data_IF_891957083491
#
_entry.id   IF_891957083491
#
_cell.length_a   1.000
_cell.length_b   1.000
_cell.length_c   1.000
_cell.angle_alpha   90.00
_cell.angle_beta   90.00
_cell.angle_gamma   90.00
#
_symmetry.space_group_name_H-M   'P 1'
#
loop_
_entity.id
_entity.type
_entity.pdbx_description
1 polymer ?
#
# COMPACT_ATOMS: atom_id res chain seq x y z
N UNK A 1 -5.14 22.86 52.90
CA UNK A 1 -4.72 22.80 51.60
C UNK A 1 -5.79 23.24 50.81
N UNK A 2 -6.01 24.46 50.53
CA UNK A 2 -6.71 24.87 49.14
C UNK A 2 -6.44 24.20 47.47
N UNK A 3 -6.72 23.35 47.60
CA UNK A 3 -5.98 22.49 45.86
C UNK A 3 -6.75 23.64 45.14
N UNK A 4 -6.35 24.91 44.29
CA UNK A 4 -7.19 25.65 43.76
C UNK A 4 -7.54 24.66 42.45
N UNK A 5 -8.72 25.76 42.36
CA UNK A 5 -9.53 24.74 40.77
C UNK A 5 -8.73 24.63 39.67
N UNK A 6 -7.72 25.75 39.24
CA UNK A 6 -6.88 26.21 38.93
C UNK A 6 -5.65 24.80 38.04
N UNK A 7 -5.42 24.42 39.67
CA UNK A 7 -4.42 23.41 39.82
C UNK A 7 -5.21 21.98 39.26
N UNK A 8 -5.99 21.94 39.59
CA UNK A 8 -6.92 20.52 38.95
C UNK A 8 -7.34 20.75 37.53
N UNK A 9 -7.30 22.12 36.76
CA UNK A 9 -7.58 22.20 35.07
C UNK A 9 -5.86 22.36 34.69
N UNK A 10 -5.20 22.61 35.97
CA UNK A 10 -3.51 21.99 34.83
C UNK A 10 -3.46 20.81 34.65
N UNK A 11 -3.71 19.81 36.18
CA UNK A 11 -3.52 18.52 35.75
C UNK A 11 -4.50 17.50 34.78
N UNK A 12 -5.59 17.95 34.55
CA UNK A 12 -6.34 17.53 33.69
C UNK A 12 -5.90 17.68 32.22
N UNK A 13 -5.50 19.21 32.28
CA UNK A 13 -4.64 19.82 30.90
C UNK A 13 -3.44 18.60 30.68
N UNK A 14 -2.69 18.02 31.60
CA UNK A 14 -1.23 18.01 31.09
C UNK A 14 -1.08 16.24 31.62
N UNK A 15 -2.78 15.86 31.54
CA UNK A 15 -3.76 14.22 31.13
C UNK A 15 -3.19 13.74 29.98
N UNK A 16 -2.25 12.98 29.52
CA UNK A 16 -1.75 11.79 27.99
C UNK A 16 -3.19 11.71 27.82
N UNK A 17 -3.53 12.02 26.51
CA UNK A 17 -4.47 12.09 25.87
C UNK A 17 -5.28 10.23 25.51
N UNK A 18 -3.91 9.49 25.50
CA UNK A 18 -3.65 8.09 25.36
C UNK A 18 -2.97 6.88 26.30
N UNK A 19 -3.44 6.50 26.68
CA UNK A 19 -2.88 5.71 28.06
C UNK A 19 -1.90 4.38 27.10
N UNK A 20 -0.65 4.30 27.74
CA UNK A 20 -0.51 2.91 27.99
C UNK A 20 -0.86 1.82 27.81
N UNK A 21 -1.02 0.52 26.60
CA UNK A 21 -1.40 -0.99 26.66
C UNK A 21 -1.38 -1.54 28.24
N UNK A 22 -0.14 -1.49 28.88
CA UNK A 22 0.22 -1.74 30.08
C UNK A 22 -1.05 -1.26 31.02
N UNK A 23 -1.41 0.06 31.11
CA UNK A 23 -2.39 0.57 32.36
C UNK A 23 -3.77 -0.74 31.87
N UNK A 24 -3.39 -1.22 31.07
CA UNK A 24 -5.12 -2.24 30.99
C UNK A 24 -4.74 -3.30 31.48
N UNK A 25 -3.28 -3.96 31.93
CA UNK A 25 -2.87 -4.92 32.12
C UNK A 25 -2.33 -5.81 30.54
N UNK A 26 -2.63 -5.31 29.67
CA UNK A 26 -1.90 -5.94 28.49
C UNK A 26 -0.32 -6.13 28.17
N UNK A 27 0.05 -7.31 27.79
CA UNK A 27 0.91 -7.71 27.87
C UNK A 27 2.05 -6.54 26.80
N UNK A 28 3.58 -6.46 27.39
CA UNK A 28 4.34 -5.63 26.69
C UNK A 28 4.49 -5.95 25.27
N UNK A 29 4.05 -6.95 24.56
CA UNK A 29 4.21 -6.76 22.55
C UNK A 29 2.98 -5.72 22.39
N UNK A 30 2.16 -5.38 23.15
CA UNK A 30 0.90 -4.66 23.09
C UNK A 30 1.30 -3.00 23.13
N UNK A 31 2.62 -2.58 23.59
CA UNK A 31 2.92 -1.51 24.22
C UNK A 31 3.63 -0.95 22.51
N UNK A 32 4.60 -2.40 21.99
CA UNK A 32 5.60 -2.10 21.17
C UNK A 32 4.69 -2.02 20.08
N UNK A 33 3.57 -2.28 19.75
CA UNK A 33 2.50 -2.67 18.78
C UNK A 33 1.53 -1.31 18.57
N UNK A 34 1.73 -0.98 19.78
CA UNK A 34 0.75 0.47 19.57
C UNK A 34 1.60 1.60 19.30
N UNK A 35 2.99 1.38 20.41
CA UNK A 35 4.36 2.37 19.66
C UNK A 35 4.53 2.55 18.40
N UNK A 36 4.56 1.25 17.67
CA UNK A 36 4.90 1.35 15.99
C UNK A 36 3.58 2.45 15.12
N UNK A 37 2.19 1.78 16.06
CA UNK A 37 1.24 2.43 15.11
C UNK A 37 1.48 3.97 15.58
N UNK A 38 1.58 4.75 16.32
CA UNK A 38 1.71 5.57 16.68
C UNK A 38 2.74 6.88 16.16
N UNK A 39 3.85 5.88 16.00
CA UNK A 39 5.60 6.59 14.85
C UNK A 39 4.53 6.01 13.57
N UNK A 40 4.32 5.32 13.47
CA UNK A 40 3.83 5.32 11.94
C UNK A 40 2.42 6.37 11.74
N UNK A 41 1.47 6.72 12.27
CA UNK A 41 0.64 7.63 12.47
C UNK A 41 1.30 8.97 12.00
N UNK A 42 2.55 9.56 13.06
CA UNK A 42 3.36 10.41 12.93
C UNK A 42 3.44 10.84 11.74
N UNK A 43 4.47 9.49 11.34
CA UNK A 43 5.31 10.03 10.02
C UNK A 43 4.61 10.10 8.71
N UNK A 44 3.32 8.94 8.51
CA UNK A 44 2.27 9.42 7.81
C UNK A 44 1.39 10.70 7.70
N UNK A 45 1.09 11.71 8.80
CA UNK A 45 0.72 12.82 9.13
C UNK A 45 2.45 14.11 8.84
N UNK A 46 3.34 14.05 8.55
CA UNK A 46 4.30 14.18 8.42
C UNK A 46 4.43 13.86 6.91
N UNK A 47 4.59 12.89 6.31
CA UNK A 47 4.75 12.75 4.47
C UNK A 47 3.53 13.38 4.11
N UNK A 48 2.34 13.66 5.22
CA UNK A 48 1.51 14.61 4.43
C UNK A 48 1.42 16.07 3.94
N UNK A 49 2.23 16.55 4.95
CA UNK A 49 2.03 17.92 5.36
C UNK A 49 3.35 18.29 4.89
N UNK A 50 4.39 17.67 4.30
CA UNK A 50 5.81 17.93 3.33
C UNK A 50 5.20 18.56 2.44
N UNK A 51 5.44 20.07 2.38
CA UNK A 51 4.82 20.67 0.55
C UNK A 51 5.27 19.69 -0.29
N UNK A 52 5.02 19.17 -1.07
CA UNK A 52 5.14 18.61 -2.61
C UNK A 52 5.70 19.31 -3.07
N UNK A 53 6.82 19.19 -2.94
CA UNK A 53 7.91 19.49 -3.96
C UNK A 53 7.20 19.08 -5.18
N UNK A 54 6.93 20.31 -5.72
CA UNK A 54 6.26 20.78 -7.24
C UNK A 54 7.88 20.18 -7.79
N UNK A 55 7.80 18.97 -8.45
CA UNK A 55 9.10 18.19 -8.39
C UNK A 55 10.07 19.32 -9.32
N UNK A 56 11.02 19.71 -9.19
CA UNK A 56 11.79 20.29 -10.22
C UNK A 56 11.40 19.75 -11.28
N UNK A 57 10.47 20.38 -12.16
CA UNK A 57 9.68 20.51 -13.42
C UNK A 57 11.77 19.67 -14.52
N UNK A 58 11.38 18.18 -14.49
CA UNK A 58 11.95 17.83 -15.86
C UNK A 58 11.27 18.45 -16.92
N UNK A 59 11.80 19.66 -17.26
CA UNK A 59 11.30 20.15 -18.29
C UNK A 59 10.02 20.25 -18.91
N UNK A 60 9.03 21.27 -18.34
CA UNK A 60 7.77 21.10 -18.89
C UNK A 60 6.63 20.05 -18.76
N UNK A 61 6.79 19.00 -18.27
CA UNK A 61 5.71 18.22 -18.39
C UNK A 61 4.71 18.32 -17.06
N UNK A 62 3.51 18.32 -17.47
CA UNK A 62 2.28 17.97 -16.73
C UNK A 62 2.64 17.04 -15.93
N UNK A 63 1.90 17.19 -14.10
CA UNK A 63 1.99 16.03 -13.47
C UNK A 63 1.04 14.62 -13.95
N UNK A 64 0.20 14.80 -15.31
CA UNK A 64 -0.82 13.89 -15.73
C UNK A 64 0.66 13.51 -16.84
N UNK A 65 1.31 13.77 -17.63
CA UNK A 65 1.70 13.39 -18.38
C UNK A 65 3.22 12.41 -17.99
N UNK A 66 3.69 12.93 -16.64
CA UNK A 66 4.42 12.16 -15.53
C UNK A 66 3.93 10.47 -15.45
N UNK A 67 2.84 10.99 -14.71
CA UNK A 67 1.54 9.49 -14.61
C UNK A 67 1.39 8.62 -15.68
N UNK A 68 1.23 9.11 -16.78
CA UNK A 68 0.80 8.61 -17.76
C UNK A 68 2.24 7.76 -18.59
N UNK A 69 3.37 8.55 -18.46
CA UNK A 69 4.84 7.69 -18.74
C UNK A 69 5.19 6.40 -17.69
N UNK A 70 5.00 6.65 -16.16
CA UNK A 70 5.15 6.11 -14.75
C UNK A 70 4.66 4.82 -15.33
N UNK A 71 3.38 5.00 -15.77
CA UNK A 71 2.14 3.72 -15.50
C UNK A 71 2.67 3.34 -16.79
N UNK A 72 3.07 3.94 -17.91
CA UNK A 72 3.52 3.15 -19.14
C UNK A 72 5.00 2.00 -19.07
N UNK A 73 5.37 2.99 -18.31
CA UNK A 73 6.89 2.00 -18.02
C UNK A 73 6.76 0.62 -16.91
N UNK A 74 5.86 0.59 -15.80
CA UNK A 74 5.16 -0.12 -15.40
C UNK A 74 4.90 -1.31 -16.22
N UNK A 75 3.70 -1.07 -16.94
CA UNK A 75 3.47 -1.76 -18.18
C UNK A 75 4.05 -2.53 -18.74
N UNK A 76 5.00 -1.97 -19.07
CA UNK A 76 6.20 -2.57 -20.10
C UNK A 76 7.17 -3.70 -18.97
N UNK A 77 7.19 -2.73 -17.85
CA UNK A 77 7.99 -3.73 -17.16
C UNK A 77 7.31 -5.03 -16.58
N UNK A 78 5.94 -5.22 -16.55
CA UNK A 78 5.02 -6.19 -15.45
C UNK A 78 5.73 -7.31 -16.08
N UNK A 79 6.02 -8.57 -15.74
CA UNK A 79 6.35 -9.95 -15.83
C UNK A 79 4.42 -10.26 -16.66
N UNK A 80 5.20 -11.17 -17.20
CA UNK A 80 4.24 -12.29 -18.21
C UNK A 80 3.19 -12.98 -16.92
N UNK A 81 2.00 -13.23 -17.22
CA UNK A 81 1.55 -14.70 -16.62
C UNK A 81 2.47 -15.93 -16.01
N UNK A 82 2.33 -16.09 -15.15
CA UNK A 82 2.94 -17.56 -14.55
C UNK A 82 2.06 -18.83 -15.72
N UNK A 83 2.62 -19.39 -16.27
CA UNK A 83 1.85 -21.05 -16.58
C UNK A 83 2.81 -21.96 -16.03
N UNK A 84 2.15 -22.94 -15.44
CA UNK A 84 2.59 -23.99 -14.68
C UNK A 84 3.27 -24.84 -15.64
N UNK A 85 2.71 -24.92 -16.68
CA UNK A 85 3.59 -25.29 -18.27
C UNK A 85 4.86 -24.78 -18.55
N UNK A 86 5.28 -23.97 -17.92
CA UNK A 86 6.81 -23.23 -17.85
C UNK A 86 7.37 -23.33 -16.83
N UNK A 87 6.66 -24.07 -16.37
CA UNK A 87 8.12 -24.52 -14.81
C UNK A 87 8.12 -25.30 -14.69
N UNK A 88 8.26 -26.28 -15.93
CA UNK A 88 8.69 -27.49 -16.03
C UNK A 88 7.88 -28.95 -16.00
N UNK A 89 8.16 -29.66 -16.79
CA UNK A 89 7.46 -30.95 -16.78
C UNK A 89 7.36 -31.58 -15.29
N UNK A 90 7.73 -31.84 -14.51
CA UNK A 90 8.15 -32.22 -13.49
C UNK A 90 7.70 -31.43 -11.98
N UNK A 91 7.37 -30.25 -11.97
CA UNK A 91 6.91 -29.42 -10.88
C UNK A 91 5.60 -29.92 -10.67
N UNK A 92 4.87 -30.21 -11.41
CA UNK A 92 3.40 -30.62 -11.43
C UNK A 92 2.98 -31.37 -11.75
N UNK A 93 3.40 -33.06 -12.06
CA UNK A 93 3.53 -33.79 -12.39
C UNK A 93 2.70 -34.72 -11.03
N UNK A 94 1.52 -35.41 -11.64
CA UNK A 94 0.98 -36.44 -10.80
C UNK A 94 0.92 -37.79 -10.85
N UNK A 95 1.74 -38.23 -9.96
CA UNK A 95 2.09 -39.89 -9.58
C UNK A 95 0.83 -39.96 -8.53
N UNK A 96 0.76 -40.97 -9.39
CA UNK A 96 -0.89 -42.13 -8.71
C UNK A 96 -1.70 -40.83 -8.36
N UNK A 97 -2.01 -39.96 -8.99
CA UNK A 97 -3.18 -39.21 -8.84
C UNK A 97 -3.36 -38.09 -7.78
N UNK A 98 -2.36 -37.70 -7.31
CA UNK A 98 -1.48 -37.19 -5.84
C UNK A 98 -0.52 -35.63 -6.57
N UNK A 99 -0.82 -34.71 -6.59
CA UNK A 99 0.11 -34.09 -6.58
C UNK A 99 1.23 -34.11 -5.36
N UNK A 100 2.41 -33.70 -5.46
CA UNK A 100 3.32 -33.26 -4.12
C UNK A 100 3.21 -31.99 -3.27
N UNK A 101 2.84 -32.03 -2.33
CA UNK A 101 2.11 -31.10 -0.99
C UNK A 101 2.74 -29.43 -1.67
N UNK A 102 3.92 -29.48 -2.31
CA UNK A 102 5.47 -28.27 -2.32
C UNK A 102 4.44 -27.68 -3.85
N UNK A 103 4.29 -29.01 -4.55
CA UNK A 103 3.70 -28.52 -6.21
C UNK A 103 2.67 -27.93 -5.99
N UNK A 104 1.41 -28.04 -5.18
CA UNK A 104 0.14 -27.80 -4.87
C UNK A 104 0.09 -26.11 -4.41
N UNK A 105 1.26 -26.34 -3.25
CA UNK A 105 1.22 -25.06 -2.95
C UNK A 105 1.63 -23.77 -3.89
N UNK A 106 2.90 -24.17 -4.07
CA UNK A 106 3.77 -23.48 -5.40
C UNK A 106 2.34 -22.87 -6.98
N UNK A 107 1.87 -24.00 -7.08
CA UNK A 107 0.21 -23.56 -7.89
C UNK A 107 -0.40 -22.63 -7.22
N UNK A 108 -0.79 -22.50 -6.27
CA UNK A 108 -1.64 -21.81 -5.46
C UNK A 108 -0.98 -20.14 -5.60
N UNK A 109 0.30 -20.68 -5.06
CA UNK A 109 0.95 -18.89 -5.32
C UNK A 109 1.40 -18.74 -6.59
N UNK A 110 1.33 -19.27 -7.32
CA UNK A 110 1.53 -18.92 -8.99
C UNK A 110 -0.01 -18.53 -9.24
N UNK A 111 -0.80 -18.43 -8.87
CA UNK A 111 -2.23 -18.77 -9.12
C UNK A 111 -2.35 -17.15 -8.06
N UNK A 112 -2.15 -16.65 -7.26
CA UNK A 112 -2.16 -15.86 -6.56
C UNK A 112 -1.54 -14.32 -7.40
N UNK A 113 -0.36 -14.74 -7.44
CA UNK A 113 0.87 -13.98 -8.13
C UNK A 113 0.05 -13.58 -9.79
N UNK A 114 -0.58 -14.43 -10.15
CA UNK A 114 -1.35 -13.87 -11.88
C UNK A 114 -2.30 -12.95 -11.47
N UNK A 115 -2.86 -13.53 -10.24
CA UNK A 115 -4.43 -12.37 -10.53
C UNK A 115 -3.45 -10.64 -9.47
N UNK A 116 -2.68 -10.73 -8.93
CA UNK A 116 -2.07 -9.66 -9.08
C UNK A 116 -1.68 -8.86 -9.90
N UNK A 117 -1.30 -9.43 -10.76
CA UNK A 117 -0.06 -9.47 -12.25
C UNK A 117 -1.76 -8.52 -12.95
N UNK A 118 -2.51 -9.39 -13.10
CA UNK A 118 -3.99 -9.08 -13.85
C UNK A 118 -4.41 -7.30 -13.56
N UNK A 119 -4.81 -7.64 -11.92
CA UNK A 119 -4.91 -6.56 -11.31
C UNK A 119 -3.77 -5.06 -11.98
N UNK A 120 -2.84 -5.27 -11.11
CA UNK A 120 -2.05 -4.03 -12.04
C UNK A 120 -1.80 -3.47 -13.19
N UNK A 121 -1.89 -4.65 -13.84
CA UNK A 121 -2.23 -4.19 -15.87
C UNK A 121 -3.41 -3.77 -15.91
N UNK A 122 -4.35 -4.24 -15.60
CA UNK A 122 -5.69 -3.34 -15.44
C UNK A 122 -6.10 -2.09 -15.34
N UNK A 123 -6.11 -2.20 -13.97
CA UNK A 123 -5.68 -0.83 -13.36
C UNK A 123 -4.81 0.30 -13.73
N UNK A 124 -3.84 -0.12 -14.33
CA UNK A 124 -2.96 0.60 -14.72
C UNK A 124 -3.61 1.31 -16.33
N UNK A 125 -3.88 0.28 -17.12
CA UNK A 125 -4.34 0.86 -18.29
C UNK A 125 -5.61 1.32 -18.09
N UNK A 126 -6.48 1.24 -17.15
CA UNK A 126 -7.87 2.30 -16.77
C UNK A 126 -7.47 3.66 -16.28
N UNK A 127 -6.13 3.67 -15.42
CA UNK A 127 -5.76 5.33 -14.84
C UNK A 127 -5.51 5.79 -16.02
N UNK A 128 -4.43 5.15 -17.26
CA UNK A 128 -3.96 6.16 -18.35
C UNK A 128 -5.46 6.33 -19.24
N UNK A 129 -5.99 5.35 -19.23
CA UNK A 129 -7.16 6.03 -20.36
C UNK A 129 -8.27 6.95 -19.72
N UNK A 130 -8.16 7.01 -18.22
CA UNK A 130 -8.67 7.95 -17.42
C UNK A 130 -8.10 9.58 -17.28
N UNK A 131 -6.66 9.20 -17.48
CA UNK A 131 -5.53 10.67 -17.61
C UNK A 131 -6.13 11.06 -19.06
N UNK A 132 -6.49 10.31 -20.19
CA UNK A 132 -6.54 10.56 -21.34
C UNK A 132 -8.28 10.93 -21.49
N UNK A 133 -8.64 11.24 -20.58
CA UNK A 133 -10.27 11.66 -20.59
C UNK A 133 -10.94 10.90 -21.30
N UNK A 134 -10.81 9.20 -21.45
CA UNK A 134 -11.36 8.17 -22.31
C UNK A 134 -12.43 7.44 -21.14
N UNK A 135 -11.96 7.79 -19.99
CA UNK A 135 -13.08 7.13 -18.84
C UNK A 135 -12.72 7.67 -17.80
N UNK A 136 -13.80 7.86 -17.06
CA UNK A 136 -14.34 8.47 -16.06
C UNK A 136 -13.29 8.46 -15.07
N UNK A 137 -12.80 9.07 -13.97
CA UNK A 137 -11.75 9.06 -12.98
C UNK A 137 -12.96 8.39 -11.69
N UNK A 138 -12.70 7.37 -11.77
CA UNK A 138 -13.34 6.43 -10.12
C UNK A 138 -12.54 7.01 -8.97
N UNK A 139 -13.01 6.72 -7.61
CA UNK A 139 -12.08 6.70 -6.32
C UNK A 139 -11.15 6.04 -6.10
N UNK A 140 -10.79 4.67 -6.90
CA UNK A 140 -9.83 4.31 -6.79
C UNK A 140 -8.98 5.09 -7.38
N UNK A 141 -9.12 5.06 -9.10
CA UNK A 141 -8.03 5.24 -9.75
C UNK A 141 -7.89 6.68 -8.92
N UNK A 142 -8.36 7.49 -8.56
CA UNK A 142 -7.80 8.70 -8.11
C UNK A 142 -6.96 8.28 -7.13
N UNK A 143 -7.21 7.57 -5.60
CA UNK A 143 -6.44 7.16 -5.08
C UNK A 143 -5.12 6.69 -5.40
N UNK A 144 -5.02 5.63 -7.10
CA UNK A 144 -3.97 5.00 -7.03
C UNK A 144 -3.27 6.21 -8.05
N UNK A 145 -4.06 7.20 -8.88
CA UNK A 145 -2.91 8.29 -9.04
C UNK A 145 -2.50 9.26 -8.08
N UNK A 146 -2.51 9.58 -6.80
CA UNK A 146 -2.27 10.08 -5.79
C UNK A 146 -1.42 8.96 -5.00
N UNK A 147 -1.05 7.86 -4.95
CA UNK A 147 -0.19 6.89 -4.86
C UNK A 147 0.70 7.02 -5.74
N UNK A 148 0.86 6.86 -6.50
CA UNK A 148 1.56 7.18 -7.95
C UNK A 148 2.21 8.17 -7.74
N UNK A 149 1.77 9.20 -7.69
CA UNK A 149 2.42 10.91 -7.66
C UNK A 149 3.65 10.96 -6.26
N UNK A 150 2.97 10.44 -5.34
CA UNK A 150 3.72 10.19 -4.20
C UNK A 150 4.99 8.98 -3.99
N UNK A 151 4.66 8.32 -5.05
CA UNK A 151 5.64 7.32 -5.24
C UNK A 151 5.26 6.12 -4.05
N UNK A 152 4.32 6.14 -3.97
CA UNK A 152 3.71 4.83 -2.93
C UNK A 152 2.81 3.85 -3.65
N UNK A 153 2.96 2.85 -3.06
CA UNK A 153 2.07 1.55 -3.90
C UNK A 153 0.98 1.65 -3.68
N UNK A 154 0.09 1.61 -4.65
CA UNK A 154 -1.28 1.72 -4.67
C UNK A 154 -2.17 0.85 -3.54
N UNK A 155 -3.04 1.25 -3.07
CA UNK A 155 -3.78 0.26 -1.98
C UNK A 155 -4.74 -1.00 -2.76
N UNK A 156 -4.84 -0.30 -3.94
CA UNK A 156 -6.05 -1.12 -5.12
C UNK A 156 -4.58 -2.68 -5.12
N UNK A 157 -3.57 -2.56 -5.20
CA UNK A 157 -2.56 -3.72 -5.63
C UNK A 157 -2.84 -4.74 -4.20
#
# INVERSE_FOLDING_TARGET
SETSIQAYKDFVMNLPNTDEPEIFGMHENANITFQQQESASILNAALLIQPKEKGKSSMGKTPDEMIDELAAKFLEELPKVLMKSEAGNHTFVVENGLMEAMATFLGQEMERFNRLLVRCKTSLEDLRKAIQGLVLMSDDLDKMYNAMNNNSIPELW
#
